data_IF_259178386890
#
_entry.id   IF_259178386890
#
_cell.length_a   1.000
_cell.length_b   1.000
_cell.length_c   1.000
_cell.angle_alpha   90.00
_cell.angle_beta   90.00
_cell.angle_gamma   90.00
#
_symmetry.space_group_name_H-M   'P 1'
#
loop_
_entity.id
_entity.type
_entity.pdbx_description
1 polymer ?
#
# COMPACT_ATOMS: atom_id res chain seq x y z
N UNK A 1 -11.14 18.97 10.38
CA UNK A 1 -9.71 19.21 10.76
C UNK A 1 -9.12 19.90 9.68
N UNK A 2 -8.59 21.55 10.30
CA UNK A 2 -7.92 22.26 8.92
C UNK A 2 -6.24 22.03 9.68
N UNK A 3 -5.66 22.44 8.85
CA UNK A 3 -4.12 22.41 8.23
C UNK A 3 -3.81 22.79 9.50
N UNK A 4 -4.29 24.06 10.03
CA UNK A 4 -3.41 24.51 11.78
C UNK A 4 -3.80 23.64 12.97
N UNK A 5 -4.68 22.89 12.43
CA UNK A 5 -5.14 21.75 13.97
C UNK A 5 -3.88 20.60 13.68
N UNK A 6 -3.44 20.26 12.70
CA UNK A 6 -3.03 19.30 12.53
C UNK A 6 -1.37 19.29 13.84
N UNK A 7 -1.50 18.29 14.69
CA UNK A 7 0.13 18.39 15.34
C UNK A 7 1.78 17.99 14.42
N UNK A 8 2.31 18.89 14.71
CA UNK A 8 3.69 18.76 13.97
C UNK A 8 5.02 18.27 14.94
N UNK A 9 5.69 17.28 14.47
CA UNK A 9 5.47 17.19 12.74
C UNK A 9 4.52 16.02 12.27
N UNK A 10 3.93 16.32 11.26
CA UNK A 10 3.17 15.13 11.00
C UNK A 10 3.21 14.74 8.97
N UNK A 11 2.96 13.42 8.87
CA UNK A 11 2.94 13.37 7.43
C UNK A 11 1.84 13.67 6.58
N UNK A 12 1.54 14.58 5.67
CA UNK A 12 0.38 15.08 5.07
C UNK A 12 0.03 14.32 3.75
N UNK A 13 -0.71 13.42 3.28
CA UNK A 13 -1.03 13.06 2.04
C UNK A 13 -1.74 13.80 1.27
N UNK A 14 -1.89 14.77 0.06
CA UNK A 14 -2.85 15.17 -0.66
C UNK A 14 -3.44 13.91 -1.62
N UNK A 15 -4.62 13.85 -1.43
CA UNK A 15 -5.15 12.89 -1.37
C UNK A 15 -5.84 12.82 -3.33
N UNK A 16 -6.11 14.18 -3.93
CA UNK A 16 -6.15 13.75 -5.10
C UNK A 16 -4.18 14.01 -5.89
N UNK A 17 -3.63 13.99 -5.82
CA UNK A 17 -2.36 13.29 -6.12
C UNK A 17 -2.15 11.88 -5.98
N UNK A 18 -2.13 11.40 -4.62
CA UNK A 18 -2.63 9.87 -4.57
C UNK A 18 -3.32 9.31 -5.82
N UNK A 19 -4.41 9.74 -5.92
CA UNK A 19 -5.91 9.21 -6.53
C UNK A 19 -5.17 9.05 -7.82
N UNK A 20 -4.42 10.03 -8.23
CA UNK A 20 -3.63 10.15 -9.61
C UNK A 20 -2.47 9.25 -9.77
N UNK A 21 -1.91 9.61 -8.89
CA UNK A 21 -0.97 8.34 -9.38
C UNK A 21 -0.91 6.70 -8.84
N UNK A 22 -2.26 6.84 -8.16
CA UNK A 22 -2.71 4.81 -8.42
C UNK A 22 -3.44 4.52 -9.73
N UNK A 23 -4.01 5.96 -10.26
CA UNK A 23 -5.13 5.23 -11.27
C UNK A 23 -3.85 5.22 -12.47
N UNK A 24 -2.56 6.36 -12.43
CA UNK A 24 -1.99 6.34 -13.53
C UNK A 24 -0.88 5.32 -13.63
N UNK A 25 -0.34 4.49 -12.49
CA UNK A 25 0.42 3.29 -12.51
C UNK A 25 -0.42 2.30 -12.88
N UNK A 26 -1.72 1.82 -12.46
CA UNK A 26 -2.68 1.02 -12.73
C UNK A 26 -2.83 1.62 -14.35
N UNK A 27 -3.28 2.04 -15.07
CA UNK A 27 -3.13 2.14 -16.57
C UNK A 27 -1.82 1.55 -17.10
N UNK A 28 -0.55 2.56 -16.86
CA UNK A 28 0.66 1.81 -17.32
C UNK A 28 1.10 0.20 -17.63
N UNK A 29 0.55 -0.25 -16.48
CA UNK A 29 0.78 -1.74 -16.82
C UNK A 29 -0.79 -2.40 -16.96
N UNK A 30 -1.57 -1.93 -17.04
CA UNK A 30 -2.62 -2.69 -18.46
C UNK A 30 -2.49 -2.89 -19.39
N UNK A 31 -1.69 -2.36 -20.60
CA UNK A 31 -1.97 -2.79 -21.85
C UNK A 31 -0.61 -3.52 -22.28
N UNK A 32 0.27 -3.96 -21.11
CA UNK A 32 1.38 -5.16 -21.00
C UNK A 32 0.47 -5.98 -20.36
N UNK A 33 -0.77 -6.73 -20.05
CA UNK A 33 -0.99 -7.62 -19.38
C UNK A 33 -0.20 -8.27 -18.23
N UNK A 34 0.12 -7.17 -17.29
CA UNK A 34 0.80 -7.28 -16.19
C UNK A 34 0.23 -6.94 -14.89
N UNK A 35 0.44 -7.88 -13.77
CA UNK A 35 -0.40 -8.02 -12.50
C UNK A 35 0.26 -7.03 -12.06
N UNK A 36 0.02 -5.69 -11.39
CA UNK A 36 0.54 -5.11 -10.35
C UNK A 36 0.41 -5.38 -8.77
N UNK A 37 1.45 -5.24 -8.34
CA UNK A 37 1.43 -5.87 -6.33
C UNK A 37 2.17 -4.73 -6.57
N UNK A 38 1.80 -3.51 -5.58
CA UNK A 38 2.15 -2.18 -5.01
C UNK A 38 2.95 -3.18 -3.58
N UNK A 39 4.40 -2.42 -3.25
CA UNK A 39 4.90 -2.31 -2.64
C UNK A 39 4.31 -1.53 -1.16
N UNK A 40 4.38 -1.56 0.28
CA UNK A 40 2.91 -1.05 0.97
C UNK A 40 4.55 -0.95 2.20
N UNK A 41 5.62 -0.81 1.87
CA UNK A 41 6.72 -0.85 3.09
C UNK A 41 7.32 0.71 3.18
N UNK A 42 6.80 1.89 1.99
CA UNK A 42 6.72 3.25 1.71
C UNK A 42 6.19 3.57 3.08
N UNK A 43 4.58 3.64 2.78
CA UNK A 43 3.61 4.41 3.45
C UNK A 43 2.81 3.48 4.90
N UNK A 44 2.89 2.11 4.85
CA UNK A 44 2.17 1.07 5.80
C UNK A 44 1.24 1.61 6.71
N UNK A 45 0.16 1.43 5.45
CA UNK A 45 -0.89 2.03 5.71
C UNK A 45 -1.84 1.40 4.86
N UNK A 46 -2.92 0.49 5.60
CA UNK A 46 -4.23 -0.15 5.34
C UNK A 46 -4.88 0.48 4.01
N UNK A 47 -5.24 1.75 4.36
CA UNK A 47 -6.51 2.72 3.44
C UNK A 47 -5.70 2.74 2.13
N UNK A 48 -4.10 3.29 1.99
CA UNK A 48 -3.69 3.42 1.10
C UNK A 48 -3.85 2.08 -0.07
N UNK A 49 -3.17 0.53 0.55
CA UNK A 49 -3.09 -0.39 -0.02
C UNK A 49 -4.55 -0.69 -0.30
N UNK A 50 -5.83 -0.19 0.36
CA UNK A 50 -7.13 -0.50 -0.13
C UNK A 50 -7.41 0.06 -1.39
N UNK A 51 -6.85 1.59 -1.76
CA UNK A 51 -7.46 2.34 -2.78
C UNK A 51 -6.47 1.75 -4.08
N UNK A 52 -5.10 1.48 -3.56
CA UNK A 52 -4.52 0.69 -4.50
C UNK A 52 -5.14 -0.76 -4.74
N UNK A 53 -5.74 -1.55 -4.25
CA UNK A 53 -6.36 -2.72 -4.84
C UNK A 53 -7.51 -2.24 -5.47
N UNK A 54 -8.15 -1.61 -4.99
CA UNK A 54 -10.12 -0.87 -5.70
C UNK A 54 -9.30 -0.56 -7.09
N UNK A 55 -8.13 0.10 -7.73
CA UNK A 55 -7.79 0.44 -8.94
C UNK A 55 -6.95 -0.74 -9.62
N UNK A 56 -7.47 -1.96 -9.11
CA UNK A 56 -7.30 -3.04 -9.71
C UNK A 56 -5.97 -3.65 -9.37
N UNK A 57 -5.20 -3.74 -8.00
CA UNK A 57 -4.16 -4.33 -8.00
C UNK A 57 -4.48 -5.68 -7.39
N UNK A 58 -3.28 -6.35 -7.87
CA UNK A 58 -3.91 -8.20 -7.30
C UNK A 58 -3.25 -8.56 -6.09
N UNK A 59 -2.67 -7.77 -5.20
CA UNK A 59 -2.48 -7.68 -3.79
C UNK A 59 -1.66 -7.07 -3.15
N UNK A 60 -0.77 -6.81 -2.45
CA UNK A 60 0.65 -6.06 -1.59
C UNK A 60 1.61 -6.92 -1.67
N UNK A 61 2.95 -6.21 -1.54
CA UNK A 61 4.19 -6.75 -0.91
C UNK A 61 4.34 -5.77 0.48
N UNK A 62 5.16 -6.66 1.22
CA UNK A 62 5.37 -5.89 2.19
C UNK A 62 7.26 -6.17 2.45
N UNK A 63 7.94 -5.62 3.13
CA UNK A 63 9.23 -5.76 3.67
C UNK A 63 9.17 -6.76 4.75
N UNK A 64 8.84 -7.27 5.70
CA UNK A 64 8.57 -7.48 6.90
C UNK A 64 7.31 -8.39 7.57
N UNK A 65 7.41 -9.36 8.21
CA UNK A 65 6.41 -10.15 8.51
C UNK A 65 5.01 -9.32 9.14
N UNK A 66 5.73 -8.68 10.41
CA UNK A 66 5.08 -7.58 11.02
C UNK A 66 3.95 -6.72 10.12
N UNK A 67 4.60 -6.42 9.11
CA UNK A 67 3.96 -5.79 8.28
C UNK A 67 2.98 -6.40 7.73
N UNK A 68 3.29 -7.43 7.42
CA UNK A 68 2.17 -8.11 6.95
C UNK A 68 1.42 -8.79 7.83
N UNK A 69 1.47 -8.86 9.05
CA UNK A 69 0.29 -9.29 10.07
C UNK A 69 -0.81 -8.14 10.12
N UNK A 70 -0.17 -6.99 10.41
CA UNK A 70 -0.78 -5.74 10.28
C UNK A 70 -1.89 -5.17 9.52
N UNK A 71 -1.53 -5.52 7.78
CA UNK A 71 -2.34 -5.31 6.96
C UNK A 71 -3.43 -6.93 6.85
N UNK A 72 -2.61 -7.98 7.15
CA UNK A 72 -3.64 -9.17 7.45
C UNK A 72 -4.82 -8.57 7.75
N UNK A 73 -4.17 -7.85 8.91
CA UNK A 73 -5.77 -7.74 10.43
C UNK A 73 -6.52 -6.74 9.90
N UNK A 74 -5.70 -5.90 8.90
CA UNK A 74 -6.85 -5.03 8.66
C UNK A 74 -8.30 -5.38 7.36
N UNK A 75 -7.55 -6.88 6.98
CA UNK A 75 -8.38 -7.20 6.14
C UNK A 75 -8.10 -7.39 4.68
N UNK A 76 -6.70 -7.12 4.43
CA UNK A 76 -5.93 -7.12 3.27
C UNK A 76 -5.27 -8.60 3.43
N UNK A 77 -5.72 -9.68 2.58
CA UNK A 77 -5.00 -11.00 2.55
C UNK A 77 -4.21 -11.73 1.19
N UNK A 78 -4.12 -11.04 0.28
CA UNK A 78 -3.60 -11.10 -0.78
C UNK A 78 -2.18 -10.56 -0.46
N UNK A 79 -0.96 -11.05 0.14
CA UNK A 79 0.09 -10.04 0.83
C UNK A 79 1.44 -11.19 0.01
N UNK A 80 2.73 -10.17 -0.27
CA UNK A 80 3.52 -10.88 -0.17
C UNK A 80 4.85 -10.52 0.70
N UNK A 81 5.49 -11.11 1.18
CA UNK A 81 6.99 -10.82 2.08
C UNK A 81 7.88 -11.01 1.24
N UNK A 82 8.89 -9.93 0.58
CA UNK A 82 9.39 -9.57 -0.55
C UNK A 82 10.65 -9.99 0.49
N UNK A 83 11.05 -10.01 1.45
CA UNK A 83 12.42 -9.85 2.45
C UNK A 83 12.55 -11.84 2.99
N UNK A 84 13.38 -12.30 3.10
CA UNK A 84 13.48 -13.54 3.85
C UNK A 84 12.60 -13.05 4.98
N UNK A 85 12.24 -14.52 5.60
CA UNK A 85 11.45 -14.20 7.34
C UNK A 85 12.22 -15.53 7.49
N UNK A 86 12.70 -15.45 8.79
CA UNK A 86 12.90 -16.77 9.56
C UNK A 86 12.06 -16.44 10.62
N UNK A 87 11.38 -17.95 11.04
CA UNK A 87 10.36 -18.00 12.11
C UNK A 87 10.65 -19.35 12.85
N UNK A 88 12.76 -19.25 13.07
CA UNK A 88 13.03 -19.55 13.82
C UNK A 88 12.65 -19.66 15.34
N UNK A 89 11.89 -20.23 15.88
CA UNK A 89 11.48 -19.84 17.32
C UNK A 89 12.65 -20.53 18.10
#
# INVERSE_FOLDING_TARGET
>A
MTRDEIPTPAAVVDLDALERNIALMAERVRPHGVALRPHAKTHKCSAVARRQLAAGAVGVCCAKLGEAEALFEAGITDLLVTSPCSTAA
#
